data_IF_212606997861
#
_entry.id   IF_212606997861
#
_cell.length_a   1.000
_cell.length_b   1.000
_cell.length_c   1.000
_cell.angle_alpha   90.00
_cell.angle_beta   90.00
_cell.angle_gamma   90.00
#
_symmetry.space_group_name_H-M   'P 1'
#
loop_
_entity.id
_entity.type
_entity.pdbx_description
1 polymer ?
#
# COMPACT_ATOMS: atom_id res chain seq x y z
N UNK A 1 11.19 -6.41 19.22
CA UNK A 1 10.75 -6.67 17.93
C UNK A 1 10.03 -8.13 17.91
N UNK A 2 8.90 -7.81 17.21
CA UNK A 2 7.87 -8.92 16.98
C UNK A 2 8.60 -9.80 16.01
N UNK A 3 7.83 -11.23 16.19
CA UNK A 3 8.58 -11.91 15.07
C UNK A 3 7.62 -11.45 13.37
N UNK A 4 8.19 -11.10 12.67
CA UNK A 4 8.17 -11.05 11.38
C UNK A 4 7.26 -11.83 10.75
N UNK A 5 7.59 -13.04 10.66
CA UNK A 5 7.05 -14.47 10.39
C UNK A 5 5.25 -14.22 11.28
N UNK A 6 5.02 -13.21 11.93
CA UNK A 6 3.70 -13.73 12.83
C UNK A 6 2.86 -13.22 12.02
N UNK A 7 1.69 -13.83 11.45
CA UNK A 7 0.30 -13.66 10.57
C UNK A 7 0.01 -12.40 11.12
N UNK A 8 0.10 -11.93 12.58
CA UNK A 8 -0.70 -10.60 12.66
C UNK A 8 0.35 -9.49 12.24
N UNK A 9 1.69 -9.63 11.23
CA UNK A 9 2.49 -9.12 10.84
C UNK A 9 2.09 -9.12 9.41
N UNK A 10 1.05 -9.78 9.13
CA UNK A 10 0.60 -10.01 7.43
C UNK A 10 0.28 -8.46 7.07
N UNK A 11 0.57 -7.92 5.90
CA UNK A 11 -0.44 -6.84 5.44
C UNK A 11 -1.53 -6.93 4.81
N UNK A 12 -2.33 -8.42 4.81
CA UNK A 12 -3.75 -8.42 4.51
C UNK A 12 -4.54 -8.57 5.21
N UNK A 13 -3.84 -8.77 7.19
CA UNK A 13 -4.67 -8.91 8.04
C UNK A 13 -4.38 -7.16 8.25
N UNK A 14 -3.49 -6.55 8.30
CA UNK A 14 -3.69 -4.77 8.22
C UNK A 14 -4.76 -4.38 7.24
N UNK A 15 -4.78 -4.59 5.73
CA UNK A 15 -5.86 -3.91 5.11
C UNK A 15 -7.27 -4.68 5.70
N UNK A 16 -7.31 -5.91 5.87
CA UNK A 16 -8.88 -6.80 6.91
C UNK A 16 -9.13 -5.35 7.98
N UNK A 17 -8.47 -4.97 8.68
CA UNK A 17 -8.99 -4.53 9.96
C UNK A 17 -9.07 -3.13 9.21
N UNK A 18 -8.26 -1.99 8.39
CA UNK A 18 -8.70 -1.07 7.85
C UNK A 18 -10.13 -0.99 7.19
N UNK A 19 -10.57 -2.13 6.09
CA UNK A 19 -12.12 -2.22 5.37
C UNK A 19 -12.75 -2.49 6.37
N UNK A 20 -12.50 -2.59 7.72
CA UNK A 20 -13.48 -3.28 9.13
C UNK A 20 -13.94 -2.09 9.45
N UNK A 21 -12.77 -1.59 9.47
CA UNK A 21 -12.54 0.06 10.21
C UNK A 21 -13.64 1.08 9.46
N UNK A 22 -13.25 1.31 8.32
CA UNK A 22 -13.61 2.04 6.73
C UNK A 22 -15.20 1.75 6.96
N UNK A 23 -15.91 0.22 6.64
CA UNK A 23 -17.49 -0.24 6.77
C UNK A 23 -18.02 0.36 8.35
N UNK A 24 -17.74 0.42 9.01
CA UNK A 24 -18.02 1.09 10.60
C UNK A 24 -18.64 2.28 10.57
N UNK A 25 -20.32 2.66 10.45
CA UNK A 25 -20.26 3.99 11.03
C UNK A 25 -20.41 4.61 11.80
N UNK A 26 -20.02 3.89 12.76
CA UNK A 26 -20.24 4.25 14.38
C UNK A 26 -19.16 4.47 14.88
N UNK A 27 -18.40 6.03 15.73
CA UNK A 27 -17.45 5.60 16.41
C UNK A 27 -16.73 4.99 17.34
N UNK A 28 -17.90 4.98 18.20
CA UNK A 28 -17.77 3.78 19.46
C UNK A 28 -17.59 2.35 19.30
N UNK A 29 -18.67 2.31 17.84
CA UNK A 29 -17.60 0.54 17.48
C UNK A 29 -16.65 0.58 16.73
N UNK A 30 -15.75 1.44 16.28
CA UNK A 30 -14.78 1.60 15.42
C UNK A 30 -13.56 1.55 16.38
N UNK A 31 -13.73 1.92 17.79
CA UNK A 31 -13.01 2.03 18.60
C UNK A 31 -12.74 0.68 19.69
N UNK A 32 -14.17 0.15 19.38
CA UNK A 32 -14.37 -1.36 20.08
C UNK A 32 -13.95 -2.45 18.94
N UNK A 33 -13.82 -2.53 17.56
CA UNK A 33 -13.28 -3.38 16.59
C UNK A 33 -11.65 -3.11 16.74
N UNK A 34 -11.28 -2.02 17.08
CA UNK A 34 -9.18 -1.46 17.36
C UNK A 34 -9.17 -2.32 18.02
N UNK A 35 -10.06 -2.15 19.79
CA UNK A 35 -9.63 -2.57 20.52
C UNK A 35 -9.79 -4.34 21.09
N UNK A 36 -11.05 -4.63 20.46
CA UNK A 36 -10.79 -6.46 20.20
C UNK A 36 -9.95 -7.16 19.43
N UNK A 37 -9.35 -5.89 18.36
CA UNK A 37 -7.69 -6.54 17.37
C UNK A 37 -6.79 -6.85 18.54
N UNK A 38 -6.31 -5.56 19.14
CA UNK A 38 -5.40 -5.74 19.36
C UNK A 38 -5.22 -5.95 21.18
N UNK A 39 -6.55 -5.96 21.72
CA UNK A 39 -6.65 -6.88 22.99
C UNK A 39 -6.86 -8.15 22.98
N UNK A 40 -7.77 -8.51 22.55
CA UNK A 40 -8.44 -9.44 23.04
C UNK A 40 -8.55 -10.55 22.06
N UNK A 41 -7.18 -11.00 21.15
CA UNK A 41 -7.15 -11.73 19.85
C UNK A 41 -5.50 -11.76 20.30
N UNK A 42 -5.00 -11.57 21.34
CA UNK A 42 -3.47 -12.19 21.45
C UNK A 42 -2.43 -11.40 20.42
N UNK A 43 -3.34 -10.27 20.02
CA UNK A 43 -2.11 -9.93 18.83
C UNK A 43 -0.33 -9.92 19.46
N UNK A 44 0.17 -10.75 18.46
CA UNK A 44 1.44 -11.08 18.56
C UNK A 44 2.48 -10.09 17.49
N UNK A 45 1.75 -9.34 16.83
CA UNK A 45 2.15 -8.33 16.13
C UNK A 45 2.94 -7.17 16.30
N UNK A 46 3.77 -6.85 15.64
CA UNK A 46 4.12 -5.35 16.14
C UNK A 46 3.16 -3.60 16.25
N UNK A 47 2.94 -3.96 17.50
CA UNK A 47 1.79 -2.41 17.70
C UNK A 47 2.64 -1.57 17.35
N UNK A 48 3.82 -1.05 17.57
CA UNK A 48 4.29 0.39 17.21
C UNK A 48 4.29 0.24 15.40
N UNK A 49 4.71 -0.84 14.45
CA UNK A 49 4.64 -0.12 13.31
C UNK A 49 2.92 -0.27 13.01
N UNK A 50 2.15 -1.50 13.44
CA UNK A 50 0.77 -1.05 13.07
C UNK A 50 0.73 0.05 13.43
N UNK A 51 0.71 0.76 14.73
CA UNK A 51 -0.01 2.18 15.00
C UNK A 51 0.27 3.37 13.93
N UNK A 52 2.26 2.99 13.70
CA UNK A 52 2.24 3.99 12.56
C UNK A 52 1.89 4.17 11.55
N UNK A 53 1.08 2.99 10.46
CA UNK A 53 0.87 2.65 9.57
C UNK A 53 -0.79 3.22 9.62
N UNK A 54 -1.60 2.90 10.76
CA UNK A 54 -2.89 3.29 10.74
C UNK A 54 -3.07 5.18 10.97
N UNK A 55 -2.01 5.72 11.84
CA UNK A 55 -2.51 7.23 11.81
C UNK A 55 -1.06 7.74 10.86
N UNK A 56 -1.34 7.54 9.49
CA UNK A 56 -0.45 8.65 8.37
C UNK A 56 -0.68 10.23 8.94
N UNK A 57 -1.73 10.70 9.16
CA UNK A 57 -1.99 12.00 9.38
C UNK A 57 -0.75 12.23 10.45
N UNK A 58 -0.69 11.55 11.69
CA UNK A 58 0.23 12.04 13.04
C UNK A 58 1.49 11.37 12.72
N UNK A 59 1.78 10.84 12.14
CA UNK A 59 3.54 10.50 11.66
C UNK A 59 3.76 10.67 10.23
N UNK A 60 3.52 12.06 9.92
CA UNK A 60 4.15 13.19 9.23
C UNK A 60 5.11 12.75 7.97
N UNK A 61 5.30 11.53 7.09
CA UNK A 61 6.03 11.54 6.40
C UNK A 61 5.96 12.47 4.78
N UNK A 62 6.82 12.53 4.44
CA UNK A 62 6.81 13.53 3.19
C UNK A 62 6.92 12.73 2.02
N UNK A 63 6.21 12.72 1.39
CA UNK A 63 6.94 11.91 0.24
C UNK A 63 7.03 12.66 -1.48
N UNK A 64 6.50 13.99 -1.25
CA UNK A 64 7.02 14.94 -2.23
C UNK A 64 6.45 14.01 -3.75
N UNK A 65 5.36 13.30 -3.96
CA UNK A 65 4.21 12.58 -4.62
C UNK A 65 2.82 13.32 -4.64
N UNK A 66 2.46 13.44 -5.86
CA UNK A 66 1.05 14.28 -6.22
C UNK A 66 0.42 12.84 -7.48
N UNK A 67 -0.68 13.00 -7.27
CA UNK A 67 -1.64 12.03 -8.09
C UNK A 67 -1.24 12.12 -9.26
N UNK A 68 -1.28 13.31 -10.26
CA UNK A 68 -0.43 13.03 -11.16
C UNK A 68 0.65 12.54 -11.86
N UNK A 69 1.90 13.02 -10.39
CA UNK A 69 3.46 12.24 -10.80
C UNK A 69 3.18 10.69 -10.33
N UNK A 70 1.75 10.10 -9.98
CA UNK A 70 1.85 8.70 -9.48
C UNK A 70 1.16 8.10 -11.02
N UNK A 71 0.54 8.87 -11.87
CA UNK A 71 -0.09 8.28 -12.89
C UNK A 71 1.30 7.98 -13.95
N UNK A 72 2.09 9.03 -13.84
CA UNK A 72 3.03 9.22 -15.34
C UNK A 72 4.08 7.98 -14.55
N UNK A 73 4.22 7.93 -13.52
CA UNK A 73 5.21 6.73 -12.88
C UNK A 73 4.68 5.25 -13.41
N UNK A 74 3.67 5.20 -12.72
CA UNK A 74 2.54 3.61 -12.92
C UNK A 74 2.20 3.51 -14.59
N UNK A 75 2.15 4.40 -15.20
CA UNK A 75 1.86 4.34 -17.07
C UNK A 75 2.68 3.61 -17.28
N UNK A 76 3.70 4.42 -16.72
CA UNK A 76 5.58 3.56 -17.49
C UNK A 76 5.69 2.16 -16.65
N UNK A 77 5.17 2.03 -15.56
CA UNK A 77 5.25 0.72 -14.97
C UNK A 77 4.36 -0.36 -15.67
N UNK A 78 3.35 0.22 -15.91
CA UNK A 78 2.38 -1.06 -16.55
C UNK A 78 2.21 -0.91 -18.17
N UNK A 79 3.40 -0.16 -18.65
CA UNK A 79 3.58 0.33 -20.16
C UNK A 79 1.58 -0.02 -20.76
N UNK A 80 1.14 1.28 -19.96
CA UNK A 80 -0.28 1.89 -20.27
C UNK A 80 -0.31 3.19 -20.60
N UNK A 81 -1.44 4.04 -21.13
CA UNK A 81 -1.53 5.13 -21.68
C UNK A 81 -1.70 6.16 -20.39
N UNK A 82 -0.62 6.92 -20.47
CA UNK A 82 -0.42 7.80 -19.43
C UNK A 82 -2.15 8.96 -19.58
N UNK A 83 -2.18 9.28 -20.56
CA UNK A 83 -3.75 9.94 -21.31
C UNK A 83 -5.00 9.00 -20.38
N UNK A 84 -5.18 8.03 -20.30
CA UNK A 84 -5.94 7.20 -20.14
C UNK A 84 -6.37 7.04 -18.77
N UNK A 85 -5.17 6.66 -18.16
CA UNK A 85 -4.94 7.03 -16.51
C UNK A 85 -5.24 8.66 -15.80
N UNK A 86 -5.27 9.60 -16.78
CA UNK A 86 -5.59 10.95 -16.39
C UNK A 86 -6.70 11.16 -16.39
N UNK A 87 -7.74 10.56 -17.63
CA UNK A 87 -8.81 10.53 -17.86
C UNK A 87 -10.10 10.14 -16.69
N UNK A 88 -9.09 8.58 -16.31
CA UNK A 88 -9.99 7.75 -15.44
C UNK A 88 -9.78 8.47 -13.65
N UNK A 89 -8.22 8.91 -13.64
CA UNK A 89 -8.14 9.94 -12.54
C UNK A 89 -9.81 11.30 -12.12
N UNK A 90 -9.70 11.94 -13.25
CA UNK A 90 -10.79 13.23 -13.03
C UNK A 90 -12.15 12.50 -12.76
N UNK A 91 -12.44 11.40 -12.80
CA UNK A 91 -13.50 10.78 -12.56
C UNK A 91 -13.26 10.29 -11.55
N UNK A 92 -12.18 9.92 -10.24
CA UNK A 92 -12.02 9.00 -8.96
C UNK A 92 -10.74 9.85 -8.54
N UNK A 93 -9.99 8.64 -7.73
CA UNK A 93 -9.13 8.97 -7.04
C UNK A 93 -7.83 8.04 -7.27
N UNK A 94 -6.70 8.55 -7.05
CA UNK A 94 -5.84 7.57 -8.00
C UNK A 94 -5.11 6.55 -6.93
N UNK A 95 -5.68 5.62 -5.72
CA UNK A 95 -5.63 4.95 -5.49
C UNK A 95 -6.87 4.25 -6.26
N UNK A 96 -7.74 3.90 -6.72
CA UNK A 96 -8.89 3.03 -7.59
C UNK A 96 -8.08 3.40 -8.72
N UNK A 97 -7.03 4.38 -9.59
CA UNK A 97 -7.18 4.56 -10.98
C UNK A 97 -5.53 3.38 -10.84
N UNK A 98 -4.84 3.44 -10.12
CA UNK A 98 -3.80 2.22 -10.46
C UNK A 98 -4.27 1.33 -9.85
N UNK A 99 -5.12 0.50 -9.14
CA UNK A 99 -5.58 -0.46 -8.86
C UNK A 99 -6.42 -0.94 -10.16
N UNK A 100 -6.77 0.32 -10.99
CA UNK A 100 -7.49 -0.24 -12.41
C UNK A 100 -6.83 -0.64 -13.01
N UNK A 101 -6.07 0.52 -13.34
CA UNK A 101 -5.04 -0.12 -14.46
C UNK A 101 -3.68 -1.50 -14.16
N UNK A 102 -3.29 -1.62 -13.02
CA UNK A 102 -3.20 -2.75 -12.37
C UNK A 102 -3.18 -4.11 -12.88
N UNK A 103 -4.74 -4.09 -12.92
CA UNK A 103 -5.61 -5.32 -13.28
C UNK A 103 -5.69 -5.28 -14.54
N UNK A 104 -5.43 -4.23 -15.35
CA UNK A 104 -5.63 -4.35 -17.19
C UNK A 104 -4.06 -4.90 -17.44
N UNK A 105 -2.86 -4.31 -16.81
CA UNK A 105 -1.81 -4.27 -17.28
C UNK A 105 -1.48 -6.05 -17.69
N UNK A 106 -1.10 -6.08 -19.19
CA UNK A 106 -0.88 -7.39 -19.54
C UNK A 106 0.63 -7.71 -19.11
N UNK A 107 1.56 -6.52 -18.90
CA UNK A 107 3.13 -6.47 -18.31
C UNK A 107 3.13 -6.75 -17.49
N UNK A 108 2.42 -6.68 -16.59
CA UNK A 108 2.47 -6.69 -14.90
C UNK A 108 1.02 -7.33 -14.16
N UNK A 109 1.58 -8.43 -13.83
CA UNK A 109 0.23 -9.03 -13.99
C UNK A 109 0.10 -9.21 -12.28
N UNK A 110 -1.06 -8.69 -11.63
CA UNK A 110 -1.37 -9.13 -10.19
C UNK A 110 -1.07 -10.68 -9.29
N UNK A 111 -0.34 -10.55 -8.40
CA UNK A 111 0.00 -11.95 -7.83
C UNK A 111 -1.08 -12.34 -6.94
N UNK A 112 -2.00 -13.58 -7.34
CA UNK A 112 -2.47 -14.34 -6.59
C UNK A 112 -2.85 -14.20 -5.02
N UNK A 113 -2.10 -14.09 -4.47
CA UNK A 113 -2.18 -13.99 -3.16
C UNK A 113 -0.87 -13.05 -2.43
N UNK A 114 -1.13 -12.00 -2.09
CA UNK A 114 -0.36 -11.32 -1.00
C UNK A 114 0.54 -11.96 -0.11
N UNK A 115 2.01 -11.76 -0.18
CA UNK A 115 2.89 -12.13 0.33
C UNK A 115 3.87 -11.04 1.51
N UNK A 116 3.17 -9.96 1.32
CA UNK A 116 3.59 -9.00 2.34
C UNK A 116 3.28 -8.89 3.07
N UNK A 117 4.31 -7.79 4.40
CA UNK A 117 4.08 -7.76 5.74
C UNK A 117 4.29 -6.39 5.93
N UNK A 118 4.14 -5.94 7.32
CA UNK A 118 4.07 -4.41 7.70
C UNK A 118 4.83 -3.70 7.70
N UNK A 119 6.23 -4.72 7.66
CA UNK A 119 7.09 -3.70 7.61
C UNK A 119 7.94 -3.83 6.66
N UNK A 120 7.80 -4.30 5.64
CA UNK A 120 8.23 -4.36 4.40
C UNK A 120 7.83 -3.27 3.45
N UNK A 121 6.12 -3.07 4.27
CA UNK A 121 5.78 -1.88 3.26
C UNK A 121 6.00 -0.36 4.55
N UNK A 122 6.15 -0.28 5.87
CA UNK A 122 7.05 0.35 6.54
C UNK A 122 8.25 1.02 6.13
N UNK A 123 8.99 0.10 5.57
CA UNK A 123 10.46 0.26 4.93
C UNK A 123 10.29 0.93 3.96
N UNK A 124 9.53 0.08 2.84
CA UNK A 124 9.20 1.09 1.86
C UNK A 124 9.14 2.11 1.48
N UNK A 125 7.86 2.78 2.64
CA UNK A 125 7.04 3.95 2.64
C UNK A 125 8.55 4.94 3.42
N UNK A 126 8.96 4.16 3.96
CA UNK A 126 10.54 4.93 4.71
C UNK A 126 11.33 5.28 4.01
N UNK A 127 11.65 4.48 2.95
CA UNK A 127 12.65 4.91 1.28
C UNK A 127 11.85 6.10 0.95
N UNK A 128 11.00 5.86 0.27
CA UNK A 128 10.16 7.25 -0.32
C UNK A 128 10.35 8.23 0.02
N UNK A 129 10.14 8.84 1.52
CA UNK A 129 10.23 10.05 1.97
C UNK A 129 11.92 10.55 1.76
N UNK A 130 13.02 9.65 1.34
CA UNK A 130 14.15 10.39 0.84
C UNK A 130 14.86 10.97 -0.33
N UNK A 131 13.56 10.64 -1.40
CA UNK A 131 13.73 10.72 -3.03
C UNK A 131 12.24 11.47 -3.36
N UNK A 132 13.59 12.56 -3.76
CA UNK A 132 13.27 14.04 -4.03
C UNK A 132 12.76 14.15 -5.75
N UNK A 133 13.73 13.35 -6.30
CA UNK A 133 13.39 13.75 -8.08
C UNK A 133 12.44 12.61 -8.69
N UNK A 134 11.79 12.59 -9.37
CA UNK A 134 10.86 11.56 -10.39
C UNK A 134 11.75 10.95 -10.84
N UNK A 135 13.00 11.25 -11.56
CA UNK A 135 13.62 9.83 -12.11
C UNK A 135 14.22 9.02 -10.78
N UNK A 136 14.53 9.21 -9.38
CA UNK A 136 14.57 8.42 -8.44
C UNK A 136 13.20 7.95 -8.05
N UNK A 137 12.26 8.48 -8.01
CA UNK A 137 11.12 7.98 -7.70
C UNK A 137 10.52 6.46 -8.56
N UNK A 138 10.56 6.94 -9.91
CA UNK A 138 10.90 5.70 -11.08
C UNK A 138 11.46 5.05 -10.94
N UNK A 139 12.47 4.94 -10.30
CA UNK A 139 13.95 4.05 -10.09
C UNK A 139 13.42 3.00 -8.71
N UNK A 140 12.77 3.97 -7.77
CA UNK A 140 12.79 3.44 -6.58
C UNK A 140 11.72 2.48 -6.62
N UNK A 141 10.59 3.25 -7.53
CA UNK A 141 9.02 2.14 -7.57
C UNK A 141 9.73 0.66 -8.88
N UNK A 142 9.98 1.06 -9.91
CA UNK A 142 10.49 0.47 -10.72
C UNK A 142 11.81 -0.91 -10.06
N UNK A 143 12.26 -0.89 -8.85
CA UNK A 143 12.93 -1.47 -8.37
C UNK A 143 12.84 -2.87 -8.35
N UNK A 144 13.50 -3.78 -8.30
CA UNK A 144 13.58 -5.30 -7.99
C UNK A 144 12.25 -5.42 -6.95
N UNK A 145 12.15 -4.70 -6.21
CA UNK A 145 10.50 -4.67 -4.98
C UNK A 145 9.44 -5.02 -5.57
N UNK A 146 8.78 -4.15 -6.94
CA UNK A 146 7.89 -4.28 -7.76
C UNK A 146 7.65 -5.38 -8.11
N UNK A 147 8.35 -5.91 -8.64
CA UNK A 147 8.28 -7.37 -10.03
C UNK A 147 8.96 -8.59 -9.59
N UNK A 148 9.19 -8.38 -7.73
CA UNK A 148 9.72 -9.97 -7.14
C UNK A 148 8.34 -9.66 -6.30
N UNK A 149 7.61 -8.73 -5.86
CA UNK A 149 6.69 -8.85 -5.05
C UNK A 149 4.58 -8.69 -5.09
N UNK A 150 4.75 -8.28 -6.45
CA UNK A 150 3.34 -7.99 -7.40
C UNK A 150 3.51 -8.72 -8.24
N UNK A 151 4.42 -9.28 -9.17
CA UNK A 151 4.33 -9.61 -11.04
C UNK A 151 4.53 -11.38 -10.56
N UNK A 152 3.95 -12.06 -11.29
CA UNK A 152 4.05 -13.64 -11.43
C UNK A 152 4.73 -13.60 -12.66
N UNK A 153 6.01 -13.29 -12.64
CA UNK A 153 6.95 -13.86 -13.85
C UNK A 153 6.84 -15.10 -14.07
N UNK A 154 5.96 -16.00 -15.08
CA UNK A 154 5.12 -16.95 -15.27
C UNK A 154 6.94 -17.16 -16.41
N UNK A 155 7.53 -18.38 -15.49
CA UNK A 155 8.42 -19.67 -16.49
C UNK A 155 7.49 -20.27 -16.72
#
# INVERSE_FOLDING_TARGET
MGDPACKDNSFSEFIRLCNKIADEPSYNAKTEIMAKFFRHNKFEGDLHVWIRLLLPGVVKRVYNLQSKTLVKIYSKIFEESEDEMLEDLEAGDVAGTIATFFEKSESFSPLKKSSLNVFEVDSFLKGLCGITTEDKQMRFENASWLKTRFNCSSS
#
